data_IF_249128565291
#
_entry.id   IF_249128565291
#
_cell.length_a   1.000
_cell.length_b   1.000
_cell.length_c   1.000
_cell.angle_alpha   90.00
_cell.angle_beta   90.00
_cell.angle_gamma   90.00
#
_symmetry.space_group_name_H-M   'P 1'
#
loop_
_entity.id
_entity.type
_entity.pdbx_description
1 polymer ?
#
# COMPACT_ATOMS: atom_id res chain seq x y z
N UNK A 1 -66.63 10.96 32.40
CA UNK A 1 -65.32 12.23 32.68
C UNK A 1 -63.90 11.82 32.17
N UNK A 2 -63.78 12.05 31.26
CA UNK A 2 -62.73 10.69 29.87
C UNK A 2 -61.08 11.76 30.27
N UNK A 3 -60.52 10.91 31.25
CA UNK A 3 -59.01 11.74 31.10
C UNK A 3 -57.77 10.62 31.09
N UNK A 4 -57.82 10.01 29.92
CA UNK A 4 -56.30 9.61 29.49
C UNK A 4 -55.33 10.36 29.29
N UNK A 5 -54.96 10.33 30.22
CA UNK A 5 -53.22 11.57 30.29
C UNK A 5 -52.28 10.43 30.33
N UNK A 6 -52.07 10.34 28.71
CA UNK A 6 -50.71 9.22 28.30
C UNK A 6 -49.44 11.13 28.36
N UNK A 7 -48.32 10.26 29.09
CA UNK A 7 -47.36 10.91 29.32
C UNK A 7 -46.82 10.74 27.66
N UNK A 8 -46.69 11.89 26.20
CA UNK A 8 -46.65 11.72 25.02
C UNK A 8 -44.97 12.33 25.45
N UNK A 9 -44.77 12.49 26.19
CA UNK A 9 -43.48 13.21 26.31
C UNK A 9 -41.99 11.92 26.38
N UNK A 10 -42.54 10.76 26.31
CA UNK A 10 -41.64 9.85 26.64
C UNK A 10 -40.80 9.27 24.75
N UNK A 11 -41.67 9.02 24.07
CA UNK A 11 -41.24 8.81 22.40
C UNK A 11 -40.47 9.78 21.86
N UNK A 12 -40.97 11.16 21.70
CA UNK A 12 -40.15 12.19 21.59
C UNK A 12 -38.72 12.35 21.68
N UNK A 13 -38.09 12.25 23.07
CA UNK A 13 -36.75 12.23 23.24
C UNK A 13 -36.28 10.96 22.69
N UNK A 14 -36.46 9.87 22.45
CA UNK A 14 -35.77 8.49 21.53
C UNK A 14 -35.40 8.90 19.96
N UNK A 15 -36.13 9.54 19.69
CA UNK A 15 -35.80 9.72 18.04
C UNK A 15 -35.06 11.12 17.52
N UNK A 16 -34.82 11.82 18.46
CA UNK A 16 -33.96 12.55 18.35
C UNK A 16 -31.82 12.16 18.36
N UNK A 17 -32.13 11.10 18.55
CA UNK A 17 -30.50 10.74 19.35
C UNK A 17 -30.33 9.29 18.23
N UNK A 18 -31.17 9.45 17.40
CA UNK A 18 -30.78 8.12 16.34
C UNK A 18 -30.34 9.35 14.66
N UNK A 19 -30.51 10.48 14.76
CA UNK A 19 -30.16 10.98 13.65
C UNK A 19 -29.09 11.84 13.56
N UNK A 20 -28.43 11.44 14.27
CA UNK A 20 -26.76 12.50 14.44
C UNK A 20 -25.80 11.78 14.14
N UNK A 21 -25.88 10.50 13.72
CA UNK A 21 -24.68 9.90 13.26
C UNK A 21 -24.44 11.09 11.74
N UNK A 22 -23.13 11.66 11.88
CA UNK A 22 -22.85 12.08 10.33
C UNK A 22 -22.56 11.28 9.81
N UNK A 23 -23.13 10.66 8.46
CA UNK A 23 -22.48 10.20 7.39
C UNK A 23 -21.40 10.49 6.43
N UNK A 24 -20.13 10.49 7.12
CA UNK A 24 -19.33 10.98 6.49
C UNK A 24 -18.58 10.60 4.86
N UNK A 25 -19.74 11.81 4.44
CA UNK A 25 -19.34 11.02 2.45
C UNK A 25 -17.91 11.30 2.46
N UNK A 26 -16.89 9.94 2.23
CA UNK A 26 -15.70 10.46 1.79
C UNK A 26 -15.60 10.80 0.63
N UNK A 27 -15.72 11.90 0.28
CA UNK A 27 -14.95 12.21 -1.18
C UNK A 27 -13.70 12.04 -1.39
N UNK A 28 -14.03 11.28 -2.59
CA UNK A 28 -12.65 10.78 -3.34
C UNK A 28 -11.21 11.55 -2.96
N UNK A 29 -11.07 12.52 -3.74
CA UNK A 29 -10.01 13.21 -3.10
C UNK A 29 -9.75 13.79 -2.29
N UNK A 30 -10.21 13.60 -1.15
CA UNK A 30 -9.75 13.71 0.41
C UNK A 30 -8.85 12.68 0.67
N UNK A 31 -9.04 11.32 0.21
CA UNK A 31 -8.51 10.21 0.29
C UNK A 31 -6.73 10.14 0.10
N UNK A 32 -6.75 10.65 -1.23
CA UNK A 32 -5.13 10.81 -2.32
C UNK A 32 -4.52 12.16 -1.40
N UNK A 33 -5.05 13.08 -1.02
CA UNK A 33 -3.75 14.02 -0.22
C UNK A 33 -4.17 13.65 0.96
N UNK A 34 -5.08 12.52 1.77
CA UNK A 34 -4.69 12.29 3.23
C UNK A 34 -3.42 11.18 3.36
N UNK A 35 -3.70 10.54 1.81
CA UNK A 35 -2.26 9.61 1.93
C UNK A 35 -1.54 10.08 1.34
N UNK A 36 -1.34 11.12 0.52
CA UNK A 36 -0.45 12.20 0.30
C UNK A 36 0.85 13.05 1.67
N UNK A 37 -0.02 12.84 2.31
CA UNK A 37 0.04 14.04 3.56
C UNK A 37 0.48 13.23 5.13
N UNK A 38 -0.11 11.67 5.00
CA UNK A 38 0.30 11.07 6.31
C UNK A 38 1.58 11.16 6.93
N UNK A 39 1.57 11.21 7.89
CA UNK A 39 2.73 10.84 8.79
C UNK A 39 2.29 9.90 9.56
N UNK A 40 1.40 9.05 9.88
CA UNK A 40 1.33 8.32 10.49
C UNK A 40 1.90 6.96 10.52
N UNK A 41 2.85 5.95 10.75
CA UNK A 41 3.38 5.03 10.56
C UNK A 41 2.81 3.85 9.94
N UNK A 42 1.17 3.65 10.65
CA UNK A 42 0.37 2.50 10.33
C UNK A 42 0.07 2.28 8.80
N UNK A 43 -0.36 3.92 8.20
CA UNK A 43 -0.22 4.16 6.83
C UNK A 43 0.88 4.13 6.24
N UNK A 44 1.73 4.47 6.70
CA UNK A 44 2.88 4.45 5.73
C UNK A 44 3.57 2.99 5.39
N UNK A 45 3.45 2.32 6.66
CA UNK A 45 3.78 0.41 6.47
C UNK A 45 2.95 0.04 5.59
N UNK A 46 1.15 0.08 5.85
CA UNK A 46 0.52 -0.40 4.95
C UNK A 46 0.83 -0.17 3.16
N UNK A 47 1.01 1.21 2.49
CA UNK A 47 1.50 1.48 1.73
C UNK A 47 2.66 1.13 1.53
N UNK A 48 4.11 0.81 2.02
CA UNK A 48 4.63 0.16 1.46
C UNK A 48 4.37 -1.70 1.20
N UNK A 49 3.77 -2.21 2.20
CA UNK A 49 3.31 -3.52 1.80
C UNK A 49 2.31 -3.51 0.73
N UNK A 50 1.94 -3.12 0.29
CA UNK A 50 1.02 -2.84 -0.62
C UNK A 50 1.81 -2.42 -2.02
N UNK A 51 2.52 -1.89 -2.05
CA UNK A 51 3.69 -1.30 -3.37
C UNK A 51 4.67 -2.85 -3.40
N UNK A 52 5.08 -2.97 -2.42
CA UNK A 52 6.09 -4.00 -2.67
C UNK A 52 5.67 -5.27 -2.74
N UNK A 53 4.39 -5.74 -2.54
CA UNK A 53 3.42 -6.56 -3.19
C UNK A 53 3.27 -6.54 -4.83
N UNK A 54 2.76 -5.41 -5.09
CA UNK A 54 2.70 -5.18 -6.62
C UNK A 54 4.17 -5.17 -7.36
N UNK A 55 5.03 -5.16 -6.64
CA UNK A 55 6.48 -5.44 -7.35
C UNK A 55 6.82 -6.75 -7.37
N UNK A 56 5.74 -7.37 -6.04
CA UNK A 56 6.14 -8.84 -6.29
C UNK A 56 5.66 -9.87 -7.47
N UNK A 57 4.52 -8.93 -8.11
CA UNK A 57 3.81 -9.62 -8.71
C UNK A 57 4.33 -9.42 -10.04
N UNK A 58 4.70 -8.45 -10.26
CA UNK A 58 5.87 -7.56 -11.65
C UNK A 58 6.93 -8.43 -11.81
N UNK A 59 8.05 -8.86 -10.95
CA UNK A 59 9.07 -9.68 -10.18
C UNK A 59 8.43 -11.51 -10.80
N UNK A 60 7.46 -11.37 -9.86
CA UNK A 60 7.32 -12.99 -9.99
C UNK A 60 7.04 -13.37 -11.53
N UNK A 61 6.07 -12.55 -12.62
CA UNK A 61 5.90 -12.71 -13.82
C UNK A 61 7.12 -12.68 -14.86
N UNK A 62 7.97 -11.85 -14.49
CA UNK A 62 9.36 -12.19 -14.85
C UNK A 62 10.22 -13.28 -14.60
N UNK A 63 10.13 -13.89 -13.28
CA UNK A 63 10.26 -15.33 -12.94
C UNK A 63 9.83 -16.40 -14.10
N UNK A 64 8.29 -16.44 -14.36
CA UNK A 64 7.70 -17.53 -14.70
C UNK A 64 8.17 -16.71 -16.22
N UNK A 65 8.29 -16.39 -17.12
CA UNK A 65 8.87 -16.14 -18.26
C UNK A 65 10.44 -16.52 -18.53
N UNK A 66 10.80 -16.52 -17.60
CA UNK A 66 12.29 -16.58 -18.01
C UNK A 66 12.55 -18.39 -17.16
N UNK A 67 11.23 -18.61 -16.44
CA UNK A 67 11.18 -20.09 -16.46
C UNK A 67 10.45 -20.57 -17.50
N UNK A 68 10.03 -20.49 -18.20
CA UNK A 68 9.05 -20.89 -18.92
C UNK A 68 10.04 -20.69 -20.65
N UNK A 69 10.92 -19.76 -20.68
CA UNK A 69 11.93 -20.25 -21.69
C UNK A 69 13.03 -21.24 -21.65
N UNK A 70 13.34 -21.49 -19.96
CA UNK A 70 14.16 -22.89 -19.94
C UNK A 70 12.93 -24.13 -19.85
N UNK A 71 12.17 -23.92 -19.96
CA UNK A 71 11.36 -25.34 -20.23
C UNK A 71 11.90 -26.37 -21.03
N UNK A 72 12.05 -26.12 -21.91
CA UNK A 72 12.87 -26.92 -23.53
C UNK A 72 14.84 -26.40 -23.46
N UNK A 73 14.79 -26.82 -23.97
CA UNK A 73 16.42 -26.77 -25.09
C UNK A 73 16.24 -25.92 -25.86
N UNK A 74 16.93 -24.60 -26.07
CA UNK A 74 16.60 -23.56 -27.49
C UNK A 74 15.58 -22.35 -27.22
N UNK A 75 15.89 -21.60 -28.10
CA UNK A 75 15.74 -20.19 -27.93
C UNK A 75 13.73 -20.70 -28.15
N UNK A 76 12.73 -19.85 -27.26
CA UNK A 76 11.51 -20.32 -27.57
C UNK A 76 10.32 -18.98 -27.17
N UNK A 77 10.83 -18.05 -26.54
CA UNK A 77 10.08 -17.03 -26.23
C UNK A 77 10.64 -15.75 -25.93
N UNK A 78 12.29 -16.16 -25.35
CA UNK A 78 12.81 -14.54 -25.38
C UNK A 78 14.10 -14.79 -26.38
N UNK A 79 14.51 -13.58 -26.67
CA UNK A 79 16.04 -13.62 -27.25
C UNK A 79 16.93 -13.49 -25.91
N UNK A 80 18.36 -14.16 -26.04
CA UNK A 80 19.35 -14.11 -25.29
C UNK A 80 19.66 -12.92 -24.92
N UNK A 81 19.05 -11.67 -25.29
CA UNK A 81 19.24 -9.91 -24.64
C UNK A 81 18.85 -9.88 -23.71
N UNK A 82 17.28 -10.31 -24.26
CA UNK A 82 15.88 -10.25 -23.22
C UNK A 82 15.93 -11.24 -21.56
N UNK A 83 16.64 -12.09 -22.34
CA UNK A 83 16.47 -13.22 -21.00
C UNK A 83 17.60 -12.10 -19.94
N UNK A 84 18.88 -12.09 -20.62
CA UNK A 84 19.74 -11.18 -19.93
C UNK A 84 19.37 -10.18 -18.94
N UNK A 85 18.32 -8.97 -20.03
CA UNK A 85 17.89 -8.01 -18.85
C UNK A 85 16.94 -8.67 -18.29
N UNK A 86 15.78 -9.53 -18.40
CA UNK A 86 14.69 -10.12 -17.54
C UNK A 86 15.18 -10.50 -16.00
N UNK A 87 16.52 -11.41 -16.56
CA UNK A 87 17.14 -12.06 -14.82
C UNK A 87 17.26 -10.57 -14.19
N UNK A 88 18.48 -9.85 -15.12
CA UNK A 88 19.28 -8.45 -14.46
C UNK A 88 17.69 -7.74 -13.55
N UNK A 89 16.42 -7.43 -14.29
CA UNK A 89 15.34 -6.67 -13.65
C UNK A 89 14.60 -7.41 -12.61
N UNK A 90 14.57 -8.67 -12.73
CA UNK A 90 13.71 -9.71 -11.66
C UNK A 90 14.48 -9.63 -10.25
N UNK A 91 15.87 -9.54 -10.66
CA UNK A 91 16.45 -9.48 -9.22
C UNK A 91 17.02 -8.32 -8.38
N UNK A 92 16.61 -7.14 -9.86
CA UNK A 92 16.77 -5.90 -8.64
C UNK A 92 15.11 -5.72 -8.40
N UNK A 93 14.21 -6.25 -8.94
CA UNK A 93 13.05 -5.96 -8.23
C UNK A 93 12.74 -6.67 -6.95
N UNK A 94 13.25 -8.48 -7.23
CA UNK A 94 13.43 -8.87 -5.85
C UNK A 94 13.92 -8.53 -4.60
N UNK A 95 14.86 -7.65 -4.95
CA UNK A 95 16.05 -7.44 -3.95
C UNK A 95 15.65 -6.24 -3.17
N UNK A 96 15.65 -5.32 -4.29
CA UNK A 96 15.14 -3.69 -3.70
C UNK A 96 14.01 -3.06 -3.66
N UNK A 97 12.86 -3.84 -4.91
CA UNK A 97 11.79 -3.31 -4.51
C UNK A 97 10.70 -3.81 -3.93
N UNK A 98 11.10 -5.36 -3.44
CA UNK A 98 10.26 -5.89 -3.01
C UNK A 98 11.18 -6.52 -1.22
N UNK A 99 12.33 -7.14 -1.81
CA UNK A 99 12.55 -7.61 -0.30
C UNK A 99 12.73 -6.63 0.83
N UNK A 100 13.63 -5.13 0.59
CA UNK A 100 14.07 -4.65 1.51
C UNK A 100 12.50 -3.60 1.84
N UNK A 101 11.88 -3.18 0.88
CA UNK A 101 10.23 -2.39 1.21
C UNK A 101 9.41 -3.27 2.25
N UNK A 102 9.34 -4.35 1.74
CA UNK A 102 8.68 -5.32 2.53
C UNK A 102 8.82 -5.30 3.93
N UNK A 103 10.28 -5.08 4.59
CA UNK A 103 10.66 -5.46 5.80
C UNK A 103 10.91 -3.71 6.27
N UNK A 104 11.09 -2.96 5.92
CA UNK A 104 10.41 -2.19 6.30
C UNK A 104 9.10 -0.96 6.09
N UNK A 105 7.99 -1.83 5.17
CA UNK A 105 6.47 -1.98 5.49
C UNK A 105 6.24 -2.43 7.06
N UNK A 106 6.80 -3.71 7.35
CA UNK A 106 6.69 -4.40 8.42
C UNK A 106 7.25 -3.74 9.93
N UNK A 107 7.89 -3.07 9.66
CA UNK A 107 8.80 -2.53 10.47
C UNK A 107 8.33 -1.10 10.83
N UNK A 108 7.23 -0.48 10.06
CA UNK A 108 6.95 0.69 9.68
C UNK A 108 5.65 -0.17 10.59
N UNK A 109 5.25 -1.18 10.80
CA UNK A 109 4.00 -1.39 10.98
C UNK A 109 4.02 -1.89 12.70
N UNK A 110 4.35 -2.35 12.66
CA UNK A 110 5.10 -3.53 13.92
C UNK A 110 5.61 -3.00 15.06
N UNK A 111 6.94 -2.67 15.24
CA UNK A 111 7.96 -2.01 15.26
C UNK A 111 7.86 -1.19 16.65
N UNK A 112 6.91 0.32 16.22
CA UNK A 112 6.37 1.05 17.14
C UNK A 112 5.87 0.54 18.55
N UNK A 113 4.73 -1.00 18.17
CA UNK A 113 4.13 -1.21 18.55
C UNK A 113 4.36 -2.33 19.92
N UNK A 114 5.54 -2.78 19.20
CA UNK A 114 6.56 -3.94 20.00
C UNK A 114 7.43 -2.70 21.24
N UNK A 115 7.68 -1.63 20.76
CA UNK A 115 8.64 -1.18 21.62
C UNK A 115 7.41 -0.32 22.81
N UNK A 116 6.50 0.02 22.28
CA UNK A 116 5.52 1.02 23.35
C UNK A 116 5.44 2.52 22.72
N UNK A 117 5.96 2.43 21.55
CA UNK A 117 6.16 4.08 21.39
C UNK A 117 5.05 4.50 20.37
N UNK A 118 4.68 5.73 20.74
CA UNK A 118 3.43 6.24 19.96
C UNK A 118 3.57 6.79 18.18
N UNK A 119 4.72 6.80 17.60
CA UNK A 119 5.41 6.61 16.83
C UNK A 119 6.66 6.52 16.16
N UNK A 120 7.24 6.79 14.92
CA UNK A 120 8.66 6.53 14.52
C UNK A 120 9.31 7.97 15.10
N UNK A 121 10.65 8.06 15.43
CA UNK A 121 11.28 9.11 15.56
C UNK A 121 11.69 10.25 15.06
N UNK A 122 11.52 10.58 13.31
CA UNK A 122 10.92 11.61 12.58
C UNK A 122 9.95 11.16 11.65
N UNK A 123 8.30 11.18 11.79
CA UNK A 123 7.09 10.65 11.11
C UNK A 123 7.44 11.69 9.55
N UNK A 124 7.65 12.70 9.74
CA UNK A 124 7.74 13.40 8.01
C UNK A 124 8.77 12.96 7.18
N UNK A 125 10.21 12.71 8.07
CA UNK A 125 11.16 11.52 7.28
C UNK A 125 10.84 10.61 6.61
N UNK A 126 9.76 9.56 7.54
CA UNK A 126 9.84 8.59 7.13
C UNK A 126 8.54 8.31 5.87
N UNK A 127 7.60 9.58 5.48
CA UNK A 127 6.82 9.45 4.71
C UNK A 127 7.77 10.07 3.69
N UNK A 128 8.69 10.60 3.63
CA UNK A 128 9.75 10.84 2.38
C UNK A 128 10.51 9.97 1.87
N UNK A 129 11.05 8.62 3.17
CA UNK A 129 11.38 7.96 2.28
C UNK A 129 10.65 6.78 1.36
N UNK A 130 9.32 7.03 1.75
CA UNK A 130 8.36 5.86 1.00
C UNK A 130 8.38 6.68 -0.19
N UNK A 131 8.55 8.32 -0.35
CA UNK A 131 8.33 8.47 -1.82
C UNK A 131 9.26 8.19 -2.50
N UNK A 132 10.74 9.16 -1.89
CA UNK A 132 12.00 7.99 -2.75
C UNK A 132 11.56 7.04 -2.92
N UNK A 133 11.47 5.72 -2.46
CA UNK A 133 10.86 4.52 -2.94
C UNK A 133 10.33 4.17 -3.72
N UNK A 134 9.41 5.00 -3.97
CA UNK A 134 8.09 4.86 -5.15
C UNK A 134 8.51 5.62 -6.46
N UNK A 135 9.35 6.60 -6.33
CA UNK A 135 9.55 7.00 -7.44
C UNK A 135 10.74 6.20 -7.57
N UNK A 136 11.95 6.01 -7.08
CA UNK A 136 13.00 5.42 -7.30
C UNK A 136 12.80 4.04 -7.90
N UNK A 137 11.89 3.23 -7.43
CA UNK A 137 10.92 2.10 -8.27
C UNK A 137 11.11 2.23 -9.65
N UNK A 138 9.85 3.39 -9.47
CA UNK A 138 9.04 3.79 -11.18
C UNK A 138 10.41 4.33 -12.35
N UNK A 139 11.45 5.08 -11.76
CA UNK A 139 12.53 5.29 -12.70
C UNK A 139 12.97 3.62 -13.18
N UNK A 140 13.58 3.29 -11.80
CA UNK A 140 14.09 1.59 -12.32
C UNK A 140 13.44 0.86 -13.23
N UNK A 141 12.16 0.77 -12.81
CA UNK A 141 11.27 0.05 -14.28
C UNK A 141 11.08 1.06 -15.47
N UNK A 142 11.02 2.06 -15.50
CA UNK A 142 10.89 2.87 -16.58
C UNK A 142 11.99 2.96 -17.44
N UNK A 143 13.03 1.69 -16.99
CA UNK A 143 14.14 1.63 -18.18
C UNK A 143 14.18 0.54 -19.28
N UNK A 144 12.71 0.02 -18.85
CA UNK A 144 12.16 -0.96 -19.56
C UNK A 144 11.59 -0.25 -21.15
N UNK A 145 10.98 0.93 -20.59
CA UNK A 145 10.29 2.11 -21.84
C UNK A 145 11.56 3.07 -22.49
N UNK A 146 12.77 2.83 -22.16
CA UNK A 146 13.71 3.59 -23.00
C UNK A 146 14.71 2.16 -23.40
N UNK A 147 14.55 2.22 -25.10
CA UNK A 147 16.35 1.22 -25.54
C UNK A 147 17.11 1.53 -25.23
#
# INVERSE_FOLDING_TARGET
>A
MSILNEPQGAAAAEDSYENELPVRRRQPGNVVVKWLTTTDHKTIGTLYLVTSFAFFVIGGVMALLMRAELARPGLQIMSNEQFNQAFTMHGTIMLLMFATPLFAGFTNWIMPLQIGAPDVAFPRLNMFAYWLYLFGSLIAVGGFLTP
#
